data_IF_942104323638
#
_entry.id   IF_942104323638
#
_cell.length_a   1.000
_cell.length_b   1.000
_cell.length_c   1.000
_cell.angle_alpha   90.00
_cell.angle_beta   90.00
_cell.angle_gamma   90.00
#
_symmetry.space_group_name_H-M   'P 1'
#
loop_
_entity.id
_entity.type
_entity.pdbx_description
1 polymer ?
#
# COMPACT_ATOMS: atom_id res chain seq x y z
N UNK A 1 -5.73 23.75 27.86
CA UNK A 1 -4.84 22.81 27.48
C UNK A 1 -5.42 22.19 26.16
N UNK A 2 -4.50 20.81 24.97
CA UNK A 2 -5.03 20.88 24.29
C UNK A 2 -6.03 20.87 22.92
N UNK A 3 -5.04 21.11 21.80
CA UNK A 3 -5.62 21.32 20.35
C UNK A 3 -4.95 20.06 19.73
N UNK A 4 -5.76 18.65 19.81
CA UNK A 4 -5.15 17.66 18.91
C UNK A 4 -5.17 17.99 17.54
N UNK A 5 -4.22 18.66 17.10
CA UNK A 5 -4.08 18.42 15.78
C UNK A 5 -3.62 17.49 14.99
N UNK A 6 -3.92 16.80 14.03
CA UNK A 6 -4.14 15.69 12.94
C UNK A 6 -3.77 14.65 13.69
N UNK A 7 -5.43 13.90 13.44
CA UNK A 7 -5.36 13.26 12.34
C UNK A 7 -6.55 12.51 11.59
N UNK A 8 -7.50 13.24 10.90
CA UNK A 8 -8.73 12.80 10.89
C UNK A 8 -8.81 11.37 9.56
N UNK A 9 -9.60 10.49 11.00
CA UNK A 9 -9.99 9.53 10.02
C UNK A 9 -9.68 8.22 9.27
N UNK A 10 -9.48 7.24 9.42
CA UNK A 10 -10.29 5.73 9.15
C UNK A 10 -11.32 5.80 8.78
N UNK A 11 -11.07 5.01 7.63
CA UNK A 11 -12.31 4.35 7.06
C UNK A 11 -11.74 3.13 7.28
N UNK A 12 -12.54 2.11 7.45
CA UNK A 12 -12.34 -0.01 7.52
C UNK A 12 -13.06 0.25 6.05
N UNK A 13 -12.96 -0.43 5.40
CA UNK A 13 -13.55 -0.92 4.00
C UNK A 13 -12.37 -1.80 3.08
N UNK A 14 -12.86 -2.86 2.32
CA UNK A 14 -13.96 -3.64 2.20
C UNK A 14 -13.59 -5.20 2.06
N UNK A 15 -14.82 -5.85 1.87
CA UNK A 15 -14.88 -6.93 1.47
C UNK A 15 -14.18 -8.10 1.35
N UNK A 16 -14.36 -9.19 1.43
CA UNK A 16 -12.93 -10.59 1.49
C UNK A 16 -12.79 -11.51 -0.22
N UNK A 17 -13.01 -10.73 -1.18
CA UNK A 17 -12.42 -10.76 -2.60
C UNK A 17 -11.55 -10.23 -3.55
N UNK A 18 -11.12 -9.51 -2.83
CA UNK A 18 -9.83 -8.97 -3.34
C UNK A 18 -8.51 -9.40 -3.00
N UNK A 19 -7.37 -9.70 -3.56
CA UNK A 19 -6.14 -9.81 -3.17
C UNK A 19 -5.82 -8.74 -1.99
N UNK A 20 -5.41 -10.56 -1.01
CA UNK A 20 -4.62 -9.34 0.04
C UNK A 20 -3.31 -8.64 -0.36
N UNK A 21 -3.07 -7.44 0.07
CA UNK A 21 -1.66 -6.59 0.32
C UNK A 21 -0.66 -7.62 0.34
N UNK A 22 -0.58 -8.93 1.71
CA UNK A 22 0.07 -10.01 1.65
C UNK A 22 0.82 -10.94 0.65
N UNK A 23 -0.52 -11.15 -0.04
CA UNK A 23 -0.66 -11.98 -1.46
C UNK A 23 0.35 -11.34 -2.45
N UNK A 24 -0.04 -10.01 -2.58
CA UNK A 24 0.22 -9.22 -3.59
C UNK A 24 1.85 -9.36 -3.74
N UNK A 25 2.51 -8.78 -2.27
CA UNK A 25 3.43 -8.75 -1.83
C UNK A 25 4.60 -10.07 -1.90
N UNK A 26 3.81 -11.16 -1.09
CA UNK A 26 4.20 -12.78 -1.77
C UNK A 26 4.99 -12.91 -3.04
N UNK A 27 3.89 -12.31 -4.03
CA UNK A 27 4.08 -12.94 -5.50
C UNK A 27 5.28 -12.12 -5.73
N UNK A 28 5.32 -10.61 -5.43
CA UNK A 28 6.51 -10.02 -5.67
C UNK A 28 8.09 -10.96 -5.19
N UNK A 29 7.94 -10.91 -4.11
CA UNK A 29 8.62 -11.37 -3.57
C UNK A 29 9.54 -12.66 -4.10
N UNK A 30 8.27 -13.81 -4.39
CA UNK A 30 8.68 -14.84 -5.18
C UNK A 30 9.43 -14.35 -6.76
N UNK A 31 9.05 -13.45 -7.13
CA UNK A 31 9.35 -12.94 -8.40
C UNK A 31 11.33 -12.03 -8.60
N UNK A 32 10.99 -12.19 -6.82
CA UNK A 32 12.40 -11.22 -6.37
C UNK A 32 12.18 -9.26 -6.77
N UNK A 33 11.01 -9.44 -7.14
CA UNK A 33 10.47 -7.66 -6.78
C UNK A 33 10.12 -7.12 -5.78
N UNK A 34 10.59 -6.14 -5.11
CA UNK A 34 9.95 -5.23 -3.93
C UNK A 34 8.76 -4.37 -4.86
N UNK A 35 7.57 -4.02 -3.83
CA UNK A 35 6.72 -2.66 -4.19
C UNK A 35 7.42 -1.56 -4.61
N UNK A 36 8.61 -1.18 -3.65
CA UNK A 36 9.52 0.09 -3.98
C UNK A 36 9.99 -0.05 -5.44
N UNK A 37 10.75 -1.50 -5.82
CA UNK A 37 11.21 -1.78 -6.88
C UNK A 37 10.10 -1.30 -8.06
N UNK A 38 9.34 -2.06 -8.32
CA UNK A 38 8.17 -1.98 -9.42
C UNK A 38 7.71 -0.79 -9.55
N UNK A 39 7.76 0.21 -8.46
CA UNK A 39 7.20 1.23 -8.39
C UNK A 39 8.29 2.36 -9.32
N UNK A 40 9.77 1.96 -8.68
CA UNK A 40 10.67 3.07 -9.60
C UNK A 40 10.58 2.18 -11.08
N UNK A 41 10.49 1.10 -11.08
CA UNK A 41 10.29 0.25 -12.78
C UNK A 41 9.43 1.47 -13.12
N UNK A 42 8.09 1.65 -13.09
CA UNK A 42 7.24 2.57 -13.67
C UNK A 42 7.42 3.92 -13.56
N UNK A 43 8.29 4.44 -13.06
CA UNK A 43 8.43 6.02 -12.74
C UNK A 43 7.58 6.60 -11.92
N UNK A 44 7.04 5.82 -10.89
CA UNK A 44 6.21 6.07 -9.70
C UNK A 44 7.01 6.38 -8.37
N UNK A 45 6.31 7.45 -7.51
CA UNK A 45 6.82 7.64 -6.35
C UNK A 45 6.89 6.17 -5.80
N UNK A 46 7.57 5.40 -4.32
CA UNK A 46 7.63 4.59 -3.88
C UNK A 46 6.24 4.19 -2.67
N UNK A 47 5.72 5.46 -2.19
CA UNK A 47 4.36 5.45 -1.77
C UNK A 47 3.03 5.27 -2.57
N UNK A 48 3.09 5.78 -3.79
CA UNK A 48 1.78 5.77 -4.83
C UNK A 48 1.67 4.46 -5.24
N UNK A 49 2.80 3.27 -5.60
CA UNK A 49 1.88 2.03 -5.08
C UNK A 49 1.52 1.25 -4.03
N UNK A 50 2.16 1.76 -3.39
CA UNK A 50 2.06 1.51 -1.47
C UNK A 50 0.48 1.99 -1.29
N UNK A 51 0.07 3.27 -1.81
CA UNK A 51 -1.04 3.69 -1.54
C UNK A 51 -2.15 3.19 -2.44
N UNK A 52 -1.86 2.61 -3.51
CA UNK A 52 -2.89 2.27 -4.31
C UNK A 52 -3.09 0.51 -4.05
N UNK A 53 -2.47 -0.05 -3.07
CA UNK A 53 -3.31 -1.10 -2.11
C UNK A 53 -3.08 -1.13 -0.70
N UNK A 54 -3.45 0.23 -0.42
CA UNK A 54 -4.35 0.49 0.67
C UNK A 54 -5.77 0.27 0.63
#
# INVERSE_FOLDING_TARGET
>A
MSNPVASQKKPRKGSAEDWHRADIVAALHKKGVTLAQLSREHGLSSRTLNNALE
#
